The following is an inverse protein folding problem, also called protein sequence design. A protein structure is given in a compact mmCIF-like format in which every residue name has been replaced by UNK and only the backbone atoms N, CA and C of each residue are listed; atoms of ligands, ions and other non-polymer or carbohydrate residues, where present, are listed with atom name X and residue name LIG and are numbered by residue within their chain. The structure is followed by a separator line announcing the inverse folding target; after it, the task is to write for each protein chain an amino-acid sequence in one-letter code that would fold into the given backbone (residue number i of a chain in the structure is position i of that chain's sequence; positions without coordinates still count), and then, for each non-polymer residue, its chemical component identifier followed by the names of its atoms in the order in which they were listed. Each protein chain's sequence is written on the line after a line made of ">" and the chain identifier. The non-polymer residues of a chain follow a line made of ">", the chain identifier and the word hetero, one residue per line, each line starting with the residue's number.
data_IF_344533250023
#
_entry.id   IF_344533250023
#
_cell.length_a   1.000
_cell.length_b   1.000
_cell.length_c   1.000
_cell.angle_alpha   90.00
_cell.angle_beta   90.00
_cell.angle_gamma   90.00
#
_symmetry.space_group_name_H-M   'P 1'
#
loop_
_entity.id
_entity.type
_entity.pdbx_description
1 polymer ?
#
# COMPACT_ATOMS: atom_id res chain seq x y z
N UNK A 1 -11.98 16.26 3.75
CA UNK A 1 -12.11 15.22 4.69
C UNK A 1 -12.19 13.91 3.50
N UNK A 2 -11.16 13.02 2.82
CA UNK A 2 -11.07 12.03 1.82
C UNK A 2 -10.74 10.76 2.93
N UNK A 3 -11.42 9.42 2.56
CA UNK A 3 -11.78 8.57 3.00
C UNK A 3 -10.64 7.39 1.94
N UNK A 4 -10.00 6.64 2.25
CA UNK A 4 -8.94 5.89 1.45
C UNK A 4 -9.09 4.05 2.15
N UNK A 5 -9.51 3.44 1.53
CA UNK A 5 -9.42 1.75 2.07
C UNK A 5 -8.22 1.35 1.16
N UNK A 6 -7.23 0.80 1.99
CA UNK A 6 -5.91 0.38 2.22
C UNK A 6 -6.28 -1.05 2.06
N UNK A 7 -6.22 -2.10 0.89
CA UNK A 7 -5.81 -3.95 1.08
C UNK A 7 -4.26 -3.80 0.79
N UNK A 8 -4.65 -4.75 1.26
CA UNK A 8 -3.10 -5.49 0.73
C UNK A 8 -2.66 -6.80 0.42
N UNK A 9 -2.06 -7.56 -0.23
CA UNK A 9 -1.36 -8.88 -0.01
C UNK A 9 -2.99 -10.18 0.25
N UNK A 10 -3.94 -9.51 -1.18
CA UNK A 10 -4.77 -10.53 -1.66
C UNK A 10 -4.29 -11.84 -1.95
N UNK A 11 -3.35 -12.50 -2.74
CA UNK A 11 -3.02 -13.84 -2.64
C UNK A 11 -3.40 -14.53 -3.83
N UNK A 12 -4.47 -13.80 -4.75
CA UNK A 12 -5.44 -15.34 -4.90
C UNK A 12 -4.66 -16.19 -5.43
N UNK A 13 -5.38 -17.43 -5.61
CA UNK A 13 -4.16 -18.54 -5.52
C UNK A 13 -4.42 -19.29 -4.16
N UNK A 14 -4.61 -18.17 -2.84
CA UNK A 14 -4.28 -18.95 -1.18
C UNK A 14 -5.50 -18.05 -0.80
N UNK A 15 -6.42 -17.32 -1.52
CA UNK A 15 -7.56 -16.59 -1.10
C UNK A 15 -8.25 -17.33 0.30
N UNK A 16 -8.74 -17.05 1.27
CA UNK A 16 -9.76 -17.62 1.91
C UNK A 16 -11.12 -16.96 1.44
N UNK A 17 -12.13 -18.22 0.76
CA UNK A 17 -12.81 -17.69 -0.08
C UNK A 17 -14.27 -16.50 0.95
N UNK A 18 -14.41 -16.94 1.95
CA UNK A 18 -15.30 -16.69 3.40
C UNK A 18 -15.17 -15.24 3.28
N UNK A 19 -13.71 -14.33 3.19
CA UNK A 19 -13.31 -13.25 3.45
C UNK A 19 -14.09 -12.33 2.23
N UNK A 20 -13.90 -12.73 0.82
CA UNK A 20 -14.32 -11.84 -0.04
C UNK A 20 -15.76 -11.01 -0.29
N UNK A 21 -16.26 -11.81 0.04
CA UNK A 21 -17.86 -11.11 0.10
C UNK A 21 -18.41 -10.33 1.25
N UNK A 22 -17.25 -10.66 2.59
CA UNK A 22 -18.05 -9.78 3.98
C UNK A 22 -17.03 -8.25 3.66
N UNK A 23 -15.69 -8.08 3.04
CA UNK A 23 -14.91 -7.29 3.08
C UNK A 23 -15.35 -6.87 1.24
N UNK A 24 -15.86 -7.41 0.45
CA UNK A 24 -16.52 -6.53 -0.49
C UNK A 24 -17.71 -4.96 -0.07
N UNK A 25 -18.78 -6.03 0.65
CA UNK A 25 -19.89 -5.40 1.22
C UNK A 25 -19.22 -4.47 2.19
N UNK A 26 -17.94 -4.74 3.20
CA UNK A 26 -17.93 -3.76 4.09
C UNK A 26 -17.12 -2.38 3.10
N UNK A 27 -16.15 -2.89 2.23
CA UNK A 27 -15.91 -1.36 1.29
C UNK A 27 -16.79 -0.76 0.91
N UNK A 28 -17.12 -1.62 0.07
CA UNK A 28 -18.88 -0.91 -0.53
C UNK A 28 -19.93 0.36 0.12
N UNK A 29 -20.03 0.08 1.90
CA UNK A 29 -20.75 0.75 3.04
C UNK A 29 -19.72 1.75 3.16
N UNK A 30 -18.60 1.98 3.69
CA UNK A 30 -17.45 2.31 3.87
C UNK A 30 -17.38 4.05 2.77
N UNK A 31 -17.78 3.60 1.33
CA UNK A 31 -17.89 4.65 0.31
C UNK A 31 -16.48 5.27 0.71
N UNK A 32 -15.56 4.75 0.47
CA UNK A 32 -13.92 5.46 0.01
C UNK A 32 -13.74 6.46 -1.78
N UNK A 33 -13.22 7.40 -1.52
CA UNK A 33 -12.98 8.79 -2.11
C UNK A 33 -11.85 7.78 -3.19
N UNK A 34 -11.14 7.01 -2.68
CA UNK A 34 -9.99 5.46 -3.30
C UNK A 34 -10.41 4.56 -2.18
N UNK A 35 -9.97 3.28 -3.77
CA UNK A 35 -9.49 2.02 -3.27
C UNK A 35 -8.21 2.07 -3.38
N UNK A 36 -7.39 1.59 -2.21
CA UNK A 36 -5.65 1.71 -3.02
C UNK A 36 -5.42 0.00 -2.37
N UNK A 37 -4.81 -0.61 -3.46
CA UNK A 37 -4.18 -2.13 -3.62
C UNK A 37 -2.72 -2.64 -3.67
N UNK A 38 -2.43 -2.33 -2.12
CA UNK A 38 -0.71 -2.24 -2.05
C UNK A 38 0.34 -3.33 -2.62
N UNK A 39 0.01 -4.49 -3.54
CA UNK A 39 0.47 -5.32 -4.21
C UNK A 39 0.27 -7.10 -3.52
N UNK A 40 0.99 -7.71 -4.13
CA UNK A 40 0.29 -9.35 -4.47
C UNK A 40 -0.96 -9.45 -4.32
N UNK A 41 -1.36 -9.50 -5.67
CA UNK A 41 -2.40 -9.71 -5.83
C UNK A 41 -2.60 -11.20 -6.30
N UNK A 42 -1.74 -11.65 -6.63
CA UNK A 42 -1.97 -13.11 -6.89
C UNK A 42 -0.42 -13.96 -5.84
N UNK A 43 -0.86 -15.50 -6.24
CA UNK A 43 0.10 -16.15 -5.50
C UNK A 43 1.34 -16.33 -6.01
N UNK A 44 1.13 -16.75 -7.05
CA UNK A 44 2.30 -17.05 -7.78
C UNK A 44 1.91 -16.53 -9.52
N UNK A 45 1.74 -15.37 -10.19
CA UNK A 45 1.60 -14.69 -10.79
C UNK A 45 0.89 -15.93 -12.03
N UNK A 46 0.12 -16.97 -11.56
CA UNK A 46 -0.66 -17.23 -12.90
C UNK A 46 -2.15 -16.20 -13.41
N UNK A 47 -2.54 -17.23 -14.90
CA UNK A 47 -3.40 -16.42 -15.73
C UNK A 47 -5.06 -16.27 -14.34
N UNK A 48 -5.27 -17.64 -14.32
CA UNK A 48 -6.26 -17.64 -13.78
C UNK A 48 -6.47 -17.40 -11.98
N UNK A 49 -5.19 -16.72 -11.40
CA UNK A 49 -5.15 -15.62 -10.53
C UNK A 49 -5.39 -14.38 -10.42
N UNK A 50 -4.72 -14.28 -11.72
CA UNK A 50 -4.88 -12.24 -12.07
C UNK A 50 -6.66 -12.10 -12.71
N UNK A 51 -6.96 -13.21 -13.21
CA UNK A 51 -7.94 -12.88 -13.49
C UNK A 51 -8.79 -12.85 -12.39
N UNK A 52 -9.24 -14.24 -11.44
CA UNK A 52 -9.90 -13.70 -10.54
C UNK A 52 -9.58 -12.66 -9.93
N UNK A 53 -8.29 -12.36 -9.66
CA UNK A 53 -8.55 -11.19 -8.51
C UNK A 53 -9.46 -10.18 -9.41
N UNK A 54 -8.75 -9.69 -11.16
CA UNK A 54 -9.36 -8.58 -11.64
C UNK A 54 -10.83 -8.70 -11.43
N UNK A 55 -11.61 -9.89 -11.37
CA UNK A 55 -12.84 -10.01 -11.15
C UNK A 55 -13.14 -9.54 -9.94
N UNK A 56 -12.71 -9.97 -8.96
CA UNK A 56 -12.98 -9.43 -7.54
C UNK A 56 -12.80 -7.74 -7.26
N UNK A 57 -11.89 -7.19 -7.98
CA UNK A 57 -11.17 -5.86 -7.86
C UNK A 57 -12.29 -5.32 -8.47
N UNK A 58 -12.74 -5.59 -9.86
CA UNK A 58 -13.94 -5.32 -10.52
C UNK A 58 -15.71 -5.01 -9.69
N UNK A 59 -15.35 -5.57 -8.73
CA UNK A 59 -16.83 -5.37 -7.52
C UNK A 59 -16.45 -4.29 -6.58
N UNK A 60 -15.44 -3.98 -6.60
CA UNK A 60 -15.00 -3.03 -5.31
C UNK A 60 -15.34 -1.39 -6.15
N UNK A 61 -15.74 -0.65 -5.18
CA UNK A 61 -15.79 0.81 -5.55
C UNK A 61 -14.76 1.16 -6.20
N UNK A 62 -14.56 2.31 -7.50
CA UNK A 62 -13.36 3.25 -7.79
C UNK A 62 -13.59 4.80 -7.59
N UNK A 63 -12.41 5.43 -7.62
CA UNK A 63 -11.00 4.85 -8.43
C UNK A 63 -10.28 4.14 -7.48
N UNK A 64 -9.30 3.49 -8.21
CA UNK A 64 -8.70 2.14 -7.82
C UNK A 64 -7.04 2.82 -7.73
N UNK A 65 -5.89 2.75 -6.90
CA UNK A 65 -4.73 2.46 -7.01
C UNK A 65 -4.03 1.38 -6.60
N UNK A 66 -3.36 0.55 -7.88
CA UNK A 66 -3.08 -0.90 -8.10
C UNK A 66 -1.48 -1.20 -7.82
N UNK A 67 -0.93 -1.38 -6.96
CA UNK A 67 0.44 -1.48 -7.71
C UNK A 67 0.94 -2.91 -7.69
N UNK A 68 2.08 -3.51 -8.40
CA UNK A 68 2.29 -5.24 -8.30
C UNK A 68 2.81 -4.93 -7.15
N UNK A 69 2.97 -6.54 -6.60
CA UNK A 69 3.99 -6.81 -5.26
C UNK A 69 4.87 -7.34 -6.28
N UNK A 70 5.44 -8.53 -5.33
CA UNK A 70 6.61 -9.72 -5.72
C UNK A 70 6.29 -10.90 -5.90
N UNK A 71 5.35 -11.45 -5.43
CA UNK A 71 4.58 -12.74 -5.91
C UNK A 71 3.59 -12.12 -7.58
N UNK A 72 3.41 -11.08 -7.86
CA UNK A 72 2.86 -10.46 -9.66
C UNK A 72 3.76 -10.94 -10.14
N UNK A 73 5.13 -11.39 -9.74
CA UNK A 73 5.87 -11.63 -10.49
C UNK A 73 5.95 -13.09 -10.95
N UNK A 74 6.83 -13.50 -12.20
CA UNK A 74 6.42 -15.14 -11.81
C UNK A 74 7.95 -15.69 -11.59
N UNK A 75 7.42 -16.74 -10.61
CA UNK A 75 8.74 -17.17 -10.02
C UNK A 75 9.55 -18.34 -10.54
N UNK A 76 8.47 -18.88 -11.38
CA UNK A 76 9.05 -20.35 -11.81
C UNK A 76 9.53 -20.41 -12.99
N UNK A 77 9.07 -19.67 -13.92
CA UNK A 77 9.17 -19.49 -15.18
C UNK A 77 10.00 -18.35 -15.65
N UNK A 78 11.34 -18.98 -15.38
CA UNK A 78 12.76 -17.60 -15.71
C UNK A 78 12.33 -16.78 -16.83
N UNK A 79 12.26 -16.93 -17.99
CA UNK A 79 12.18 -16.63 -19.43
C UNK A 79 11.44 -15.41 -19.10
N UNK A 80 9.92 -15.76 -18.53
CA UNK A 80 9.03 -14.92 -18.36
C UNK A 80 9.56 -13.80 -17.45
N UNK A 81 9.99 -14.45 -15.99
CA UNK A 81 11.04 -13.18 -15.08
C UNK A 81 11.08 -12.27 -15.32
N UNK A 82 12.78 -12.57 -16.39
CA UNK A 82 13.61 -11.78 -16.73
C UNK A 82 12.99 -10.71 -17.72
N UNK A 83 12.47 -11.66 -18.72
CA UNK A 83 12.23 -11.04 -20.03
C UNK A 83 10.70 -9.83 -19.91
N UNK A 84 9.96 -10.57 -19.23
CA UNK A 84 8.56 -10.07 -19.52
C UNK A 84 7.81 -9.91 -17.56
N UNK A 85 8.24 -9.36 -17.10
CA UNK A 85 8.38 -9.69 -15.75
C UNK A 85 6.69 -9.63 -15.52
N UNK A 86 6.02 -7.86 -15.57
CA UNK A 86 4.63 -8.15 -15.47
C UNK A 86 3.84 -7.67 -16.36
N UNK A 87 4.13 -8.51 -17.73
CA UNK A 87 3.40 -8.83 -18.83
C UNK A 87 2.11 -9.56 -17.96
N UNK A 88 1.23 -10.03 -17.40
CA UNK A 88 -0.02 -10.99 -17.13
C UNK A 88 -0.43 -9.56 -16.16
N UNK A 89 0.11 -9.05 -15.10
CA UNK A 89 0.27 -7.96 -14.55
C UNK A 89 -0.69 -6.90 -15.78
N UNK A 90 0.71 -6.44 -16.19
CA UNK A 90 -0.21 -5.39 -17.37
C UNK A 90 -1.27 -5.83 -18.22
N UNK A 91 -1.40 -6.74 -18.33
CA UNK A 91 -2.06 -7.76 -19.14
C UNK A 91 -4.03 -7.74 -18.79
N UNK A 92 -3.81 -8.00 -17.49
CA UNK A 92 -4.94 -7.97 -16.77
C UNK A 92 -5.53 -7.07 -15.59
N UNK A 93 -4.64 -6.44 -15.42
CA UNK A 93 -4.86 -5.22 -13.94
C UNK A 93 -5.07 -4.02 -14.56
N UNK A 94 -3.90 -3.04 -15.18
CA UNK A 94 -3.59 -2.28 -15.79
C UNK A 94 -2.66 -2.36 -16.60
N UNK A 95 -2.23 -1.47 -17.16
CA UNK A 95 -1.13 -0.78 -17.88
C UNK A 95 -0.33 0.04 -17.16
N UNK A 96 -0.47 0.70 -16.68
CA UNK A 96 -0.09 1.94 -15.79
C UNK A 96 0.55 1.31 -15.08
N UNK A 97 1.67 1.28 -14.78
CA UNK A 97 2.72 0.79 -13.29
C UNK A 97 2.70 2.03 -12.49
N UNK A 98 2.84 3.48 -12.60
CA UNK A 98 2.54 4.27 -11.91
C UNK A 98 1.33 5.02 -11.61
N UNK A 99 -0.03 4.57 -11.09
CA UNK A 99 -1.24 4.65 -11.43
C UNK A 99 -1.34 5.93 -10.28
N UNK A 100 -2.00 7.43 -11.00
CA UNK A 100 -2.18 8.66 -9.91
C UNK A 100 -3.87 8.37 -9.91
N UNK A 101 -4.12 9.41 -8.60
CA UNK A 101 -5.21 9.97 -8.40
C UNK A 101 -5.06 10.87 -7.54
N UNK A 102 -5.72 12.25 -8.25
CA UNK A 102 -5.44 13.44 -8.09
C UNK A 102 -6.75 14.02 -7.67
N UNK A 103 -7.53 14.81 -6.39
CA UNK A 103 -8.47 15.59 -6.60
C UNK A 103 -7.88 16.83 -6.09
N UNK A 104 -9.32 17.67 -4.80
CA UNK A 104 -9.04 18.79 -4.49
C UNK A 104 -8.51 19.00 -3.20
N UNK A 105 -7.96 17.34 -2.81
CA UNK A 105 -7.69 16.87 -0.98
C UNK A 105 -6.54 16.37 -0.67
N UNK A 106 -6.35 15.52 -2.17
CA UNK A 106 -5.36 14.68 -1.77
C UNK A 106 -4.39 14.06 -3.09
N UNK A 107 -3.39 13.82 -3.01
CA UNK A 107 -2.79 13.27 -4.54
C UNK A 107 -2.39 11.77 -3.91
N UNK A 108 -2.66 10.69 -4.78
CA UNK A 108 -1.71 9.49 -4.24
C UNK A 108 -1.54 9.47 -5.69
N UNK A 109 0.01 8.72 -5.22
CA UNK A 109 0.73 7.93 -6.55
C UNK A 109 1.52 6.83 -6.06
N UNK A 110 1.05 5.93 -7.15
CA UNK A 110 1.65 4.14 -7.17
C UNK A 110 3.39 4.40 -7.78
N UNK A 111 4.06 3.69 -7.00
CA UNK A 111 5.64 3.26 -7.44
C UNK A 111 5.77 1.66 -7.48
N UNK A 112 5.74 1.61 -8.62
CA UNK A 112 6.43 -0.20 -8.58
C UNK A 112 7.86 -0.25 -8.11
N UNK A 113 7.80 -1.41 -7.06
CA UNK A 113 9.26 -1.44 -6.65
C UNK A 113 9.17 -3.01 -6.60
N UNK A 114 8.50 -3.84 -7.36
CA UNK A 114 8.67 -5.40 -7.59
C UNK A 114 9.62 -5.48 -8.86
N UNK A 115 10.61 -6.34 -8.59
CA UNK A 115 11.72 -6.32 -9.56
C UNK A 115 11.88 -8.24 -9.80
N UNK A 116 12.52 -8.23 -11.13
CA UNK A 116 12.45 -9.92 -11.41
C UNK A 116 13.93 -10.27 -10.94
N UNK A 117 15.19 -9.44 -10.46
CA UNK A 117 16.00 -10.19 -9.85
C UNK A 117 16.34 -9.87 -9.01
N UNK A 118 15.33 -10.17 -7.84
CA UNK A 118 14.75 -10.69 -6.30
C UNK A 118 13.53 -10.99 -5.90
N UNK A 119 13.36 -11.46 -5.21
CA UNK A 119 12.80 -12.46 -4.76
C UNK A 119 11.80 -11.88 -3.66
N UNK A 120 12.20 -11.39 -2.87
CA UNK A 120 11.41 -10.60 -1.69
C UNK A 120 11.42 -9.43 -2.02
N UNK A 121 13.02 -9.03 -2.32
CA UNK A 121 13.35 -7.39 -1.80
C UNK A 121 12.70 -6.46 -3.30
N UNK A 122 12.03 -5.52 -2.52
CA UNK A 122 11.59 -4.41 -3.77
C UNK A 122 13.23 -3.43 -3.63
N UNK A 123 12.64 -2.28 -5.04
CA UNK A 123 14.17 -1.20 -5.22
C UNK A 123 13.17 -0.45 -5.98
N UNK A 124 13.39 0.92 -5.52
CA UNK A 124 13.23 1.90 -6.38
C UNK A 124 14.65 2.68 -7.33
N UNK A 125 13.90 3.15 -8.56
CA UNK A 125 15.16 3.50 -9.35
C UNK A 125 15.21 5.15 -9.10
N UNK A 126 16.29 5.62 -10.26
CA UNK A 126 16.23 7.21 -9.93
C UNK A 126 15.26 7.84 -11.02
N UNK A 127 14.83 7.10 -11.99
CA UNK A 127 14.11 7.54 -13.10
C UNK A 127 12.42 7.93 -12.33
N UNK A 128 12.20 6.40 -11.67
CA UNK A 128 10.69 6.41 -10.81
C UNK A 128 11.08 7.99 -10.07
N UNK A 129 11.96 8.13 -9.11
CA UNK A 129 11.60 9.04 -8.12
C UNK A 129 11.91 10.41 -8.83
N UNK A 130 12.47 10.74 -10.10
CA UNK A 130 12.64 11.97 -11.08
C UNK A 130 10.67 12.01 -11.60
N UNK A 131 9.92 11.19 -11.91
CA UNK A 131 8.73 11.00 -12.41
C UNK A 131 8.09 11.48 -10.90
N UNK A 132 8.07 10.84 -10.09
CA UNK A 132 7.28 11.02 -8.39
C UNK A 132 7.26 12.52 -8.42
N UNK A 133 9.14 13.48 -8.62
CA UNK A 133 9.06 14.83 -7.79
C UNK A 133 8.60 15.75 -9.31
N UNK A 134 8.54 15.44 -10.52
CA UNK A 134 7.99 16.09 -11.20
C UNK A 134 5.90 15.71 -11.16
N UNK A 135 5.83 14.91 -10.78
CA UNK A 135 3.93 14.55 -10.81
C UNK A 135 4.08 15.55 -9.28
N UNK A 136 4.72 15.18 -8.37
CA UNK A 136 4.35 15.65 -6.80
C UNK A 136 4.50 17.38 -7.01
N UNK A 137 5.59 17.81 -8.19
CA UNK A 137 5.49 18.99 -8.21
C UNK A 137 4.30 20.09 -8.82
N UNK A 138 3.64 19.11 -9.56
CA UNK A 138 2.40 20.03 -9.93
C UNK A 138 0.98 20.08 -9.12
N UNK A 139 1.68 18.91 -8.31
CA UNK A 139 0.10 18.69 -7.56
C UNK A 139 0.52 20.45 -6.31
N UNK A 140 -0.68 21.01 -6.09
CA UNK A 140 -0.82 22.08 -4.74
C UNK A 140 -0.25 21.84 -3.77
N UNK A 141 0.29 22.42 -2.72
CA UNK A 141 1.06 22.36 -1.47
C UNK A 141 0.29 21.94 -0.75
N UNK A 142 -0.70 22.13 -0.39
CA UNK A 142 -2.27 22.04 0.11
C UNK A 142 -2.81 20.81 0.42
N UNK A 143 -2.50 19.92 -0.57
CA UNK A 143 -2.25 18.42 -0.90
C UNK A 143 -1.79 17.60 -0.19
N UNK A 144 -2.46 16.38 0.82
CA UNK A 144 -2.21 15.51 1.46
C UNK A 144 -1.21 14.61 0.45
N UNK A 145 -0.24 14.10 0.30
CA UNK A 145 0.58 13.52 -0.83
C UNK A 145 1.17 12.26 -0.15
N UNK A 146 0.81 11.03 -0.98
CA UNK A 146 0.66 9.74 -0.71
C UNK A 146 0.96 9.01 -1.77
N UNK A 147 2.20 8.31 -0.90
CA UNK A 147 2.90 7.46 -1.75
C UNK A 147 2.01 5.61 -1.82
N UNK A 148 1.96 5.57 -2.80
CA UNK A 148 1.90 3.66 -2.46
C UNK A 148 3.03 2.93 -3.52
N UNK A 149 3.27 1.86 -2.37
CA UNK A 149 4.34 1.19 -2.65
C UNK A 149 4.07 -0.50 -2.28
N UNK A 150 4.22 -1.38 -2.92
CA UNK A 150 4.27 -3.17 -1.96
C UNK A 150 5.40 -3.41 -0.88
N UNK A 151 6.78 -2.85 -1.26
CA UNK A 151 7.51 -2.78 -0.18
C UNK A 151 7.78 -2.16 0.78
N UNK A 152 8.03 -2.05 2.26
CA UNK A 152 8.05 -0.90 2.54
C UNK A 152 9.40 0.12 3.19
N UNK A 153 9.05 1.06 3.17
CA UNK A 153 10.34 2.23 4.09
C UNK A 153 10.40 2.06 4.88
N UNK A 154 9.20 1.63 6.09
CA UNK A 154 9.99 1.56 7.06
C UNK A 154 9.60 0.14 7.97
N UNK A 155 10.21 -0.33 8.82
CA UNK A 155 9.34 -1.76 9.53
C UNK A 155 9.55 -1.19 11.38
N UNK A 156 8.46 -1.96 11.45
CA UNK A 156 8.59 -2.46 13.22
C UNK A 156 9.37 -2.74 13.67
N UNK A 157 10.04 -2.39 14.81
CA UNK A 157 11.43 -2.58 15.60
C UNK A 157 11.03 -4.57 15.59
N UNK A 158 10.27 -5.26 15.23
CA UNK A 158 10.36 -7.03 15.13
C UNK A 158 11.12 -6.54 13.87
N UNK A 159 11.28 -6.57 13.01
CA UNK A 159 11.12 -7.35 11.33
C UNK A 159 13.02 -6.70 10.56
N UNK A 160 13.34 -7.66 10.06
CA UNK A 160 14.79 -7.08 9.77
C UNK A 160 14.85 -5.86 8.90
N UNK A 161 16.10 -5.61 8.67
CA UNK A 161 16.27 -4.80 7.99
C UNK A 161 16.19 -4.94 6.26
N UNK A 162 16.86 -5.78 5.76
CA UNK A 162 16.88 -6.63 4.69
C UNK A 162 15.31 -6.79 4.17
N UNK A 163 14.34 -6.83 4.93
CA UNK A 163 13.00 -6.72 4.32
C UNK A 163 12.26 -5.30 3.66
N UNK A 164 13.09 -4.02 4.45
CA UNK A 164 12.98 -2.70 3.18
C UNK A 164 13.11 -2.58 1.84
N UNK A 165 13.02 -1.91 1.30
CA UNK A 165 12.98 -1.73 -0.15
C UNK A 165 14.38 -1.19 -0.04
N UNK A 166 14.97 -1.68 -1.09
CA UNK A 166 16.23 -1.63 -1.91
C UNK A 166 16.48 0.40 -2.02
N UNK A 167 17.39 0.61 -1.56
CA UNK A 167 17.62 2.22 -1.93
C UNK A 167 16.89 3.18 -1.12
N UNK A 168 16.31 2.72 0.32
CA UNK A 168 15.21 3.27 0.84
C UNK A 168 15.57 4.78 1.39
N UNK A 169 16.96 4.72 1.84
CA UNK A 169 17.45 6.08 1.82
C UNK A 169 17.34 7.09 1.02
N UNK A 170 17.51 6.96 -0.40
CA UNK A 170 17.48 7.65 -1.70
C UNK A 170 16.17 7.96 -1.80
N UNK A 171 15.55 7.44 -1.65
CA UNK A 171 13.59 7.71 -1.74
C UNK A 171 13.67 8.60 -0.49
N UNK A 172 13.26 8.34 0.30
CA UNK A 172 13.16 9.10 1.58
C UNK A 172 13.61 10.43 1.31
N UNK A 173 14.68 10.88 0.97
CA UNK A 173 15.38 12.27 0.67
C UNK A 173 14.61 12.62 -0.27
N UNK A 174 14.25 12.31 -1.30
CA UNK A 174 13.26 12.79 -2.71
C UNK A 174 11.73 12.90 -2.10
N UNK A 175 11.15 11.74 -0.85
CA UNK A 175 10.03 12.36 -0.20
C UNK A 175 10.02 13.62 0.37
N UNK A 176 10.92 13.69 0.88
CA UNK A 176 11.05 14.85 2.04
C UNK A 176 11.42 15.86 0.94
N UNK A 177 12.05 16.13 -0.21
CA UNK A 177 12.42 17.03 -0.65
C UNK A 177 10.86 17.42 -2.09
N UNK A 178 9.95 16.54 -1.77
CA UNK A 178 8.63 16.45 -2.45
C UNK A 178 7.36 16.82 -1.27
N UNK A 179 7.67 17.43 -0.04
CA UNK A 179 6.65 16.99 0.50
C UNK A 179 5.31 16.18 0.97
N UNK A 180 6.33 14.38 0.73
CA UNK A 180 5.26 13.43 0.85
C UNK A 180 5.16 12.88 2.33
N UNK A 181 3.41 13.02 2.57
CA UNK A 181 2.90 13.12 3.90
C UNK A 181 3.13 11.76 4.41
N UNK A 182 2.06 10.58 3.55
CA UNK A 182 2.01 9.21 3.73
C UNK A 182 2.32 8.96 3.00
N UNK A 183 3.42 7.18 3.59
CA UNK A 183 3.74 6.23 3.04
C UNK A 183 2.69 5.21 2.91
N UNK A 184 1.90 4.25 1.69
CA UNK A 184 1.38 3.59 1.66
C UNK A 184 2.09 1.70 1.72
N UNK A 185 1.93 0.88 1.92
CA UNK A 185 3.04 -0.53 2.06
C UNK A 185 2.22 -1.51 2.18
N UNK A 186 2.49 -2.82 2.07
CA UNK A 186 1.91 -4.14 2.66
C UNK A 186 3.32 -5.23 2.54
N UNK A 187 3.15 -6.03 2.29
CA UNK A 187 4.34 -6.83 2.06
C UNK A 187 4.65 -7.96 3.72
N UNK A 188 4.65 -7.62 4.88
CA UNK A 188 5.07 -8.19 6.15
C UNK A 188 3.95 -8.61 6.68
N UNK A 189 3.16 -8.78 5.70
CA UNK A 189 2.06 -9.28 6.20
C UNK A 189 1.14 -8.87 7.70
N UNK A 190 1.89 -8.03 8.55
CA UNK A 190 1.62 -7.58 9.34
C UNK A 190 1.20 -6.04 9.44
N UNK A 191 0.26 -5.27 10.31
CA UNK A 191 -0.56 -4.45 10.73
C UNK A 191 0.48 -3.18 10.84
N UNK A 192 1.01 -1.98 10.56
CA UNK A 192 1.64 -1.11 11.37
C UNK A 192 1.23 0.68 11.52
N UNK A 193 1.47 1.28 11.66
CA UNK A 193 1.66 2.30 11.67
C UNK A 193 2.35 3.53 12.52
N UNK A 194 3.03 4.39 12.21
CA UNK A 194 4.04 4.98 12.25
C UNK A 194 4.59 6.13 12.13
N UNK A 195 5.85 6.78 12.44
CA UNK A 195 6.13 7.96 11.61
C UNK A 195 7.61 7.42 11.30
N UNK A 196 8.37 7.98 10.22
CA UNK A 196 9.63 7.60 9.54
C UNK A 196 11.17 8.12 10.57
N UNK A 197 10.77 8.93 11.40
CA UNK A 197 11.81 9.73 12.04
C UNK A 197 12.37 8.90 12.96
N UNK A 198 11.92 7.73 13.27
CA UNK A 198 12.79 6.96 14.38
C UNK A 198 14.11 6.09 13.04
N UNK A 199 13.79 6.12 11.89
CA UNK A 199 14.70 5.28 11.13
C UNK A 199 15.42 6.23 10.31
N UNK A 200 14.88 7.45 10.08
CA UNK A 200 15.38 8.49 9.11
C UNK A 200 15.54 9.44 9.78
N UNK A 201 16.72 9.99 9.94
CA UNK A 201 17.10 11.43 10.53
C UNK A 201 17.17 12.43 9.90
N UNK A 202 15.69 12.81 8.97
CA UNK A 202 16.13 13.67 7.95
C UNK A 202 15.48 15.21 8.53
N UNK A 203 16.09 16.23 8.75
CA UNK A 203 16.11 17.23 9.58
C UNK A 203 14.52 18.22 8.99
N UNK A 204 13.55 17.80 9.82
CA UNK A 204 12.19 18.70 9.79
C UNK A 204 11.36 18.38 9.02
N UNK A 205 11.41 16.54 8.63
CA UNK A 205 10.53 15.73 8.25
C UNK A 205 10.53 15.04 8.81
N UNK A 206 9.13 14.65 8.24
CA UNK A 206 8.69 12.61 9.08
C UNK A 206 7.58 12.50 8.46
N UNK A 207 7.91 11.48 7.34
CA UNK A 207 6.21 10.98 6.84
C UNK A 207 5.69 10.23 7.73
N UNK A 208 4.46 10.09 7.82
CA UNK A 208 3.15 9.01 8.17
C UNK A 208 3.87 7.51 7.48
N UNK A 209 3.92 6.73 8.27
CA UNK A 209 3.80 5.36 7.31
C UNK A 209 3.06 4.08 7.73
N UNK A 210 2.16 3.89 6.87
CA UNK A 210 1.15 3.23 7.62
C UNK A 210 1.24 1.64 6.65
N UNK A 211 1.02 0.24 6.80
CA UNK A 211 1.55 -0.59 6.85
C UNK A 211 -0.08 -1.95 6.43
N UNK A 212 -0.59 -2.23 5.60
CA UNK A 212 -1.63 -3.07 5.71
C UNK A 212 -1.03 -4.43 5.94
N UNK A 213 -1.88 -5.51 6.92
CA UNK A 213 -1.83 -6.04 7.28
C UNK A 213 -2.36 -7.50 5.55
N UNK A 214 -2.51 -8.57 5.88
CA UNK A 214 -3.17 -9.52 4.50
C UNK A 214 -4.47 -9.70 4.71
N UNK A 215 -5.57 -9.15 3.34
CA UNK A 215 -6.65 -8.74 3.25
C UNK A 215 -7.26 -9.98 3.14
N UNK A 216 -6.96 -11.08 2.46
CA UNK A 216 -8.11 -12.14 1.86
C UNK A 216 -7.28 -13.55 1.87
N UNK A 217 -5.88 -13.56 2.37
CA UNK A 217 -5.15 -14.63 2.18
C UNK A 217 -5.03 -15.46 3.37
N UNK A 218 -4.77 -16.76 3.09
CA UNK A 218 -4.52 -17.77 4.06
C UNK A 218 -2.89 -17.43 4.89
N UNK A 219 -2.79 -16.89 4.28
CA UNK A 219 -0.81 -16.78 4.67
C UNK A 219 -0.91 -15.93 5.80
N UNK A 220 -1.73 -15.75 6.57
CA UNK A 220 -1.57 -14.70 7.85
C UNK A 220 -0.01 -15.46 8.95
N UNK A 221 0.64 -14.65 9.32
CA UNK A 221 1.73 -14.78 10.65
C UNK A 221 1.54 -14.67 11.72
N UNK A 222 0.17 -15.30 12.00
CA UNK A 222 -0.27 -15.33 13.35
C UNK A 222 -1.10 -14.12 13.62
N UNK A 223 -1.10 -12.77 12.61
CA UNK A 223 -2.68 -12.31 12.65
C UNK A 223 -3.43 -12.54 12.12
N UNK A 224 -4.65 -11.78 12.32
CA UNK A 224 -5.72 -12.12 11.66
C UNK A 224 -5.98 -11.20 10.51
N UNK A 225 -6.64 -11.59 9.25
CA UNK A 225 -6.87 -10.73 8.23
C UNK A 225 -7.23 -9.45 8.46
N UNK A 226 -6.55 -8.67 7.81
CA UNK A 226 -6.90 -7.16 8.03
C UNK A 226 -6.89 -5.89 7.25
N UNK A 227 -7.19 -4.97 7.01
CA UNK A 227 -7.14 -3.79 6.15
C UNK A 227 -7.14 -2.47 6.77
N UNK A 228 -6.12 -1.38 6.21
CA UNK A 228 -7.22 -0.28 6.75
C UNK A 228 -7.95 0.72 6.72
N UNK A 229 -8.34 1.93 6.81
CA UNK A 229 -9.17 2.98 6.67
C UNK A 229 -8.64 4.10 7.21
N UNK A 230 -8.25 4.73 6.35
CA UNK A 230 -7.15 6.23 6.50
C UNK A 230 -8.62 7.07 6.19
N UNK A 231 -8.62 8.13 7.04
CA UNK A 231 -9.86 9.31 6.70
C UNK A 231 -8.76 10.67 7.06
N UNK A 232 -8.72 11.38 5.94
CA UNK A 232 -7.24 12.01 5.78
C UNK A 232 -7.87 13.41 5.81
N UNK A 233 -7.52 14.64 6.51
CA UNK A 233 -7.61 16.01 6.50
C UNK A 233 -6.22 16.25 6.60
N UNK A 234 -6.73 18.15 6.43
CA UNK A 234 -5.03 18.55 5.60
C UNK A 234 -4.16 18.14 6.66
N UNK A 235 -4.30 17.99 8.13
CA UNK A 235 -3.12 18.03 9.52
C UNK A 235 -3.38 17.10 10.38
N UNK A 236 -4.68 16.36 9.88
CA UNK A 236 -4.35 14.59 10.69
C UNK A 236 -5.15 14.03 9.45
N UNK A 237 -4.85 12.57 10.24
CA UNK A 237 -5.06 11.27 9.90
C UNK A 237 -5.41 10.19 10.76
N UNK A 238 -6.27 10.01 10.62
CA UNK A 238 -7.06 8.59 11.33
C UNK A 238 -7.25 7.32 10.60
N UNK A 239 -6.12 6.58 11.36
CA UNK A 239 -5.85 5.44 10.42
C UNK A 239 -6.54 4.29 11.40
N UNK A 240 -7.92 3.34 10.94
CA UNK A 240 -8.44 2.47 11.42
C UNK A 240 -8.12 1.41 10.95
N UNK A 241 -7.92 -0.02 11.78
CA UNK A 241 -7.42 -1.00 11.29
C UNK A 241 -9.01 -1.88 11.47
N UNK A 242 -9.58 -2.20 10.33
CA UNK A 242 -10.90 -3.73 10.94
C UNK A 242 -9.58 -5.21 10.27
N UNK A 243 -10.17 -5.79 11.35
CA UNK A 243 -9.50 -7.13 11.31
C UNK A 243 -10.86 -8.31 11.28
N UNK A 244 -10.27 -9.17 10.86
CA UNK A 244 -11.88 -10.28 10.71
C UNK A 244 -11.96 -11.29 12.18
N UNK A 245 -12.92 -11.22 12.28
CA UNK A 245 -13.43 -11.89 13.78
C UNK A 245 -14.43 -12.96 12.91
N UNK A 246 -13.63 -14.08 13.63
CA UNK A 246 -14.34 -15.48 13.25
C UNK A 246 -15.73 -15.57 13.77
N UNK A 247 -16.14 -15.55 14.71
CA UNK A 247 -17.06 -15.29 15.41
C UNK A 247 -18.60 -14.87 15.17
N UNK A 248 -18.43 -13.42 14.90
CA UNK A 248 -18.97 -12.85 13.33
C UNK A 248 -18.89 -12.85 12.60
N UNK A 249 -18.25 -13.85 11.66
CA UNK A 249 -18.19 -13.78 9.98
C UNK A 249 -18.24 -12.14 9.64
N UNK A 250 -17.53 -11.13 10.10
CA UNK A 250 -17.38 -9.81 9.85
C UNK A 250 -15.96 -9.44 10.02
N UNK A 251 -15.76 -7.94 9.09
CA UNK A 251 -14.57 -7.11 9.61
C UNK A 251 -15.02 -6.60 10.54
N UNK A 252 -14.23 -6.19 12.11
CA UNK A 252 -14.52 -5.28 12.88
C UNK A 252 -13.59 -4.32 12.82
N UNK A 253 -13.67 -3.13 13.72
CA UNK A 253 -12.71 -2.05 13.67
C UNK A 253 -12.25 -2.64 15.52
N UNK A 254 -11.16 -2.93 14.51
CA UNK A 254 -10.17 -3.53 15.85
C UNK A 254 -9.12 -2.21 16.82
N UNK A 255 -8.80 -1.38 16.12
CA UNK A 255 -7.79 -0.20 16.31
C UNK A 255 -7.93 0.80 15.60
N UNK A 256 -7.52 1.91 16.22
CA UNK A 256 -7.77 3.17 15.93
C UNK A 256 -6.23 4.28 16.30
N UNK A 257 -5.76 5.10 15.78
CA UNK A 257 -4.64 5.68 15.93
C UNK A 257 -4.84 6.93 15.08
N UNK A 258 -4.68 8.05 15.72
CA UNK A 258 -4.87 9.42 14.93
C UNK A 258 -3.19 10.28 15.28
N UNK A 259 -3.15 10.75 13.72
CA UNK A 259 -1.63 11.09 13.77
C UNK A 259 -2.02 12.72 13.03
N UNK A 260 -1.23 13.67 13.77
CA UNK A 260 -1.17 15.14 13.71
C UNK A 260 -0.03 15.44 13.10
N UNK A 261 -0.25 16.24 11.83
CA UNK A 261 0.60 17.07 11.29
C UNK A 261 1.13 18.41 12.19
N UNK A 262 2.92 18.91 11.85
CA UNK A 262 3.29 19.86 12.29
C UNK A 262 4.39 20.38 11.71
N UNK A 263 4.37 21.42 10.57
CA UNK A 263 5.28 21.52 9.39
C UNK A 263 4.97 19.95 8.27
N UNK A 264 6.11 19.86 8.69
CA UNK A 264 6.77 19.17 7.39
C UNK A 264 6.58 16.99 8.56
N UNK A 265 6.14 17.50 10.21
CA UNK A 265 6.45 16.43 10.76
C UNK A 265 5.34 15.69 11.00
N UNK A 266 4.69 14.43 11.11
CA UNK A 266 3.85 13.84 11.20
C UNK A 266 4.21 12.94 12.73
N UNK A 267 3.02 12.77 13.44
CA UNK A 267 3.41 12.40 14.82
C UNK A 267 1.93 11.66 15.55
N UNK A 268 2.23 10.83 16.29
CA UNK A 268 0.98 10.10 17.06
C UNK A 268 0.54 11.24 17.77
N UNK A 269 -0.74 11.73 17.53
CA UNK A 269 -1.72 12.22 18.71
C UNK A 269 -1.75 11.58 19.78
N UNK A 270 -1.46 12.43 20.74
CA UNK A 270 -1.76 12.32 22.60
C UNK A 270 -3.11 11.79 22.59
N UNK A 271 -3.62 11.34 23.25
CA UNK A 271 -4.81 10.56 23.40
C UNK A 271 -5.56 11.43 24.37
N UNK A 272 -7.11 12.48 23.71
CA UNK A 272 -7.11 13.08 24.72
C UNK A 272 -8.26 12.90 25.75
#
# INVERSE_FOLDING_TARGET
>A
MRTIVHLSDLHFGRVDQELLRPLQELVTRLAPDVVVVSGDLTQRAKTEEFKAARTWLDTLPGPQIVVPGNHDIPLYNVASRFLTPLRKYTRYVTLDLAPEYVDEEIAVLGINTARSLTFKDGRVNKEQLAQMRQRMSAVSPDHTRIIVTHHPFDLPDTFDKDDLVDRAPMAMQAFSESGVDVLLAGHLHASHAGNSAQRYKISGYAALVVQAGTATSTRGRGESNSFNVLRIAPDDVQVERYSWVEGTGSFESAHTECFRRSGDVWSLAAES
#
